data_IF_994718685037
#
_entry.id   IF_994718685037
#
_cell.length_a   1.000
_cell.length_b   1.000
_cell.length_c   1.000
_cell.angle_alpha   90.00
_cell.angle_beta   90.00
_cell.angle_gamma   90.00
#
_symmetry.space_group_name_H-M   'P 1'
#
loop_
_entity.id
_entity.type
_entity.pdbx_description
1 polymer ?
#
# COMPACT_ATOMS: atom_id res chain seq x y z
N UNK A 1 23.54 1.01 -7.54
CA UNK A 1 22.90 0.22 -6.72
C UNK A 1 21.47 0.52 -6.06
N UNK A 2 21.50 1.24 -5.20
CA UNK A 2 20.14 1.60 -4.21
C UNK A 2 18.74 1.86 -5.04
N UNK A 3 18.97 2.34 -6.43
CA UNK A 3 17.87 2.71 -7.33
C UNK A 3 16.98 1.31 -8.30
N UNK A 4 18.27 0.58 -8.77
CA UNK A 4 17.96 -0.81 -9.05
C UNK A 4 17.34 -1.80 -8.55
N UNK A 5 17.66 -1.92 -6.81
CA UNK A 5 17.66 -2.82 -6.14
C UNK A 5 16.04 -2.38 -5.66
N UNK A 6 15.18 -1.29 -5.76
CA UNK A 6 14.12 -0.61 -5.21
C UNK A 6 13.17 -0.81 -6.60
N UNK A 7 13.86 -0.47 -7.93
CA UNK A 7 12.71 -0.79 -9.01
C UNK A 7 12.45 -2.07 -8.86
N UNK A 8 13.51 -3.23 -9.03
CA UNK A 8 13.31 -4.83 -8.94
C UNK A 8 12.02 -5.42 -7.98
N UNK A 9 12.14 -4.08 -6.37
CA UNK A 9 11.37 -4.66 -5.80
C UNK A 9 10.36 -4.52 -5.36
N UNK A 10 9.84 -3.61 -6.52
CA UNK A 10 8.63 -3.38 -6.94
C UNK A 10 8.21 -4.13 -7.81
N UNK A 11 9.06 -4.16 -9.21
CA UNK A 11 8.52 -4.75 -10.61
C UNK A 11 8.39 -6.36 -10.16
N UNK A 12 9.41 -7.23 -9.72
CA UNK A 12 8.71 -8.70 -9.48
C UNK A 12 7.12 -8.84 -8.72
N UNK A 13 7.02 -8.18 -7.80
CA UNK A 13 5.70 -8.30 -7.62
C UNK A 13 4.76 -7.92 -8.00
N UNK A 14 4.58 -6.71 -9.22
CA UNK A 14 3.71 -6.77 -9.87
C UNK A 14 3.57 -7.44 -10.68
N UNK A 15 4.82 -8.14 -11.20
CA UNK A 15 4.84 -9.49 -12.40
C UNK A 15 4.33 -10.07 -11.62
N UNK A 16 4.30 -10.90 -10.53
CA UNK A 16 3.90 -11.88 -9.93
C UNK A 16 2.27 -11.87 -9.42
N UNK A 17 1.32 -10.39 -9.54
CA UNK A 17 0.17 -10.24 -9.48
C UNK A 17 -0.45 -10.02 -10.62
N UNK A 18 0.41 -9.36 -11.55
CA UNK A 18 -0.43 -9.83 -13.41
C UNK A 18 -0.71 -10.86 -13.71
N UNK A 19 0.44 -12.21 -13.02
CA UNK A 19 0.41 -13.63 -13.79
C UNK A 19 -0.62 -13.99 -12.97
N UNK A 20 -1.26 -13.63 -11.56
CA UNK A 20 -2.13 -13.99 -10.51
C UNK A 20 -3.03 -13.85 -10.93
N UNK A 21 -3.31 -12.46 -11.44
CA UNK A 21 -4.99 -12.14 -12.43
C UNK A 21 -5.04 -12.84 -13.40
N UNK A 22 -4.10 -12.64 -14.15
CA UNK A 22 -4.05 -13.59 -15.67
C UNK A 22 -4.39 -15.19 -15.07
N UNK A 23 -4.30 -15.63 -14.24
CA UNK A 23 -4.50 -16.93 -14.07
C UNK A 23 -6.25 -16.99 -13.87
N UNK A 24 -6.39 -15.91 -13.10
CA UNK A 24 -7.95 -15.68 -12.42
C UNK A 24 -8.82 -15.36 -13.23
N UNK A 25 -8.34 -14.56 -14.57
CA UNK A 25 -8.99 -14.17 -15.27
C UNK A 25 -9.56 -15.70 -16.04
N UNK A 26 -8.15 -16.76 -16.16
CA UNK A 26 -8.79 -17.93 -17.29
C UNK A 26 -9.49 -18.96 -16.85
N UNK A 27 -9.58 -18.83 -15.21
CA UNK A 27 -9.80 -20.09 -14.83
C UNK A 27 -11.11 -19.47 -13.80
N UNK A 28 -11.37 -18.46 -13.27
CA UNK A 28 -12.63 -18.14 -11.93
C UNK A 28 -13.43 -16.79 -13.03
N UNK A 29 -12.50 -16.44 -13.58
CA UNK A 29 -13.08 -15.21 -14.13
C UNK A 29 -13.45 -14.14 -13.47
N UNK A 30 -13.82 -12.79 -13.57
CA UNK A 30 -14.11 -11.55 -13.12
C UNK A 30 -15.81 -11.48 -13.01
N UNK A 31 -16.16 -11.10 -12.18
CA UNK A 31 -17.79 -10.73 -12.27
C UNK A 31 -18.52 -9.38 -11.55
N UNK A 32 -17.63 -8.48 -11.53
CA UNK A 32 -17.34 -6.90 -11.16
C UNK A 32 -18.41 -6.14 -12.27
N UNK A 33 -18.38 -6.20 -13.38
CA UNK A 33 -19.63 -5.81 -14.37
C UNK A 33 -20.80 -6.55 -14.16
N UNK A 34 -20.94 -7.46 -13.92
CA UNK A 34 -22.33 -8.06 -13.46
C UNK A 34 -22.82 -7.89 -12.36
N UNK A 35 -22.05 -7.28 -11.09
CA UNK A 35 -22.77 -7.22 -9.92
C UNK A 35 -22.97 -5.50 -10.00
N UNK A 36 -22.38 -4.70 -10.81
CA UNK A 36 -22.36 -3.67 -10.83
C UNK A 36 -23.52 -3.36 -10.85
N UNK A 37 -24.98 -3.58 -11.49
CA UNK A 37 -26.44 -3.60 -11.62
C UNK A 37 -27.03 -3.97 -9.90
N UNK A 38 -26.33 -5.01 -8.72
CA UNK A 38 -27.03 -5.17 -7.79
C UNK A 38 -26.32 -4.01 -6.86
N UNK A 39 -25.00 -3.94 -6.80
CA UNK A 39 -24.04 -2.80 -6.12
C UNK A 39 -24.03 -1.18 -6.52
N UNK A 40 -24.51 -0.71 -7.48
CA UNK A 40 -24.53 0.84 -8.16
C UNK A 40 -23.57 0.80 -7.61
N UNK A 41 -22.14 0.36 -8.12
CA UNK A 41 -20.87 0.93 -7.79
C UNK A 41 -20.37 1.21 -9.12
N UNK A 42 -19.86 2.19 -9.65
CA UNK A 42 -19.19 2.74 -10.85
C UNK A 42 -17.86 2.34 -10.85
N UNK A 43 -16.80 2.42 -9.38
CA UNK A 43 -15.62 2.31 -8.99
C UNK A 43 -15.39 0.68 -9.56
N UNK A 44 -16.33 -0.58 -9.14
CA UNK A 44 -16.17 -1.80 -9.72
C UNK A 44 -15.13 -2.11 -11.02
N UNK A 45 -16.37 -1.05 -11.70
CA UNK A 45 -15.98 -1.75 -13.70
C UNK A 45 -14.88 -0.99 -14.30
N UNK A 46 -14.19 -0.64 -13.48
CA UNK A 46 -12.82 0.28 -13.90
C UNK A 46 -11.95 -0.72 -14.32
N UNK A 47 -11.81 -1.83 -14.33
CA UNK A 47 -11.15 -2.86 -14.92
C UNK A 47 -11.72 -4.18 -15.63
N UNK A 48 -10.99 -5.14 -15.98
CA UNK A 48 -11.42 -6.45 -15.96
C UNK A 48 -12.29 -6.48 -17.30
N UNK A 49 -13.02 -5.39 -18.01
CA UNK A 49 -13.63 -5.26 -19.11
C UNK A 49 -13.27 -5.74 -20.44
N UNK A 50 -11.74 -5.47 -20.59
CA UNK A 50 -11.30 -6.13 -21.78
C UNK A 50 -10.48 -7.59 -21.46
N UNK A 51 -10.26 -8.83 -22.10
CA UNK A 51 -9.49 -9.47 -21.98
C UNK A 51 -7.92 -9.33 -21.92
N UNK A 52 -7.20 -9.46 -20.63
CA UNK A 52 -5.78 -9.23 -20.55
C UNK A 52 -4.80 -10.60 -21.45
N UNK A 53 -3.29 -10.32 -21.77
CA UNK A 53 -3.09 -10.76 -22.70
C UNK A 53 -1.36 -11.20 -21.62
N UNK A 54 -0.24 -11.69 -22.67
CA UNK A 54 0.60 -12.41 -21.64
C UNK A 54 1.53 -11.17 -22.04
N UNK A 55 1.13 -10.20 -23.34
CA UNK A 55 1.97 -9.27 -23.47
C UNK A 55 1.40 -7.87 -22.35
N UNK A 56 0.46 -7.94 -22.44
CA UNK A 56 -0.13 -7.18 -20.78
C UNK A 56 0.95 -7.24 -19.39
N UNK A 57 0.88 -8.53 -19.39
CA UNK A 57 1.90 -8.92 -18.45
C UNK A 57 3.42 -8.71 -18.37
N UNK A 58 4.03 -8.94 -19.29
CA UNK A 58 5.39 -8.26 -19.77
C UNK A 58 5.28 -6.63 -19.58
N UNK A 59 4.33 -6.34 -19.73
CA UNK A 59 4.58 -4.77 -20.24
C UNK A 59 3.65 -4.02 -18.94
N UNK A 60 3.48 -4.68 -17.71
CA UNK A 60 2.70 -4.29 -16.82
C UNK A 60 3.74 -3.34 -16.14
N UNK A 61 4.99 -3.64 -15.08
CA UNK A 61 5.76 -2.87 -14.68
C UNK A 61 5.75 -1.86 -15.00
N UNK A 62 6.29 -1.58 -16.24
CA UNK A 62 6.54 -0.26 -16.82
C UNK A 62 5.20 0.54 -16.70
N UNK A 63 3.61 0.30 -17.25
CA UNK A 63 3.16 0.96 -17.09
C UNK A 63 2.97 1.50 -15.34
N UNK A 64 2.80 0.53 -14.47
CA UNK A 64 2.98 0.98 -13.37
C UNK A 64 3.94 1.63 -12.78
N UNK A 65 4.83 1.41 -12.80
CA UNK A 65 6.43 2.55 -12.44
C UNK A 65 6.33 3.37 -13.30
N UNK A 66 6.48 3.69 -15.02
CA UNK A 66 6.56 5.10 -15.18
C UNK A 66 5.55 5.91 -15.37
N UNK A 67 4.30 5.09 -15.99
CA UNK A 67 3.05 5.92 -16.19
C UNK A 67 1.76 6.13 -15.15
N UNK A 68 2.31 5.34 -14.51
CA UNK A 68 1.34 5.56 -12.97
C UNK A 68 0.25 4.85 -13.54
N UNK A 69 0.11 3.72 -14.23
CA UNK A 69 -1.30 3.39 -14.68
C UNK A 69 -1.52 1.79 -14.66
N UNK A 70 -2.63 1.33 -14.55
CA UNK A 70 -2.31 -0.46 -14.61
C UNK A 70 -3.61 -0.98 -15.37
N UNK A 71 -3.43 -1.78 -15.94
CA UNK A 71 -4.60 -2.76 -16.72
C UNK A 71 -4.89 -3.92 -15.39
N UNK A 72 -4.00 -4.43 -14.97
CA UNK A 72 -4.70 -5.31 -13.88
C UNK A 72 -4.80 -4.72 -12.46
N UNK A 73 -4.39 -3.89 -11.84
CA UNK A 73 -4.58 -3.69 -10.05
C UNK A 73 -4.88 -2.32 -9.86
N UNK A 74 -6.52 -2.01 -10.07
CA UNK A 74 -6.71 -0.73 -9.92
C UNK A 74 -5.82 0.06 -8.77
N UNK A 75 -5.73 -0.26 -7.49
CA UNK A 75 -4.28 0.25 -6.33
C UNK A 75 -3.27 0.45 -6.35
N UNK A 76 -2.61 0.40 -8.05
CA UNK A 76 -1.00 -0.08 -8.25
C UNK A 76 -0.88 1.43 -8.64
N UNK A 77 -1.91 2.18 -8.96
CA UNK A 77 -1.65 3.55 -9.31
C UNK A 77 -0.74 4.75 -8.02
N UNK A 78 -0.29 4.56 -7.33
CA UNK A 78 0.29 5.16 -6.17
C UNK A 78 1.78 4.62 -6.27
N UNK A 79 1.92 3.43 -6.60
CA UNK A 79 3.67 2.76 -7.02
C UNK A 79 4.51 4.01 -7.53
N UNK A 80 4.13 4.50 -8.67
CA UNK A 80 4.71 5.05 -9.31
C UNK A 80 5.35 6.33 -8.82
N UNK A 81 4.24 7.10 -7.99
CA UNK A 81 5.02 7.72 -6.62
C UNK A 81 5.48 7.76 -5.58
N UNK A 82 5.97 6.38 -4.99
CA UNK A 82 6.00 5.75 -4.16
C UNK A 82 7.61 5.18 -4.42
N UNK A 83 8.05 5.24 -5.86
CA UNK A 83 9.05 4.71 -6.64
C UNK A 83 9.85 6.44 -6.67
N UNK A 84 9.25 7.07 -7.26
CA UNK A 84 9.81 9.18 -7.77
C UNK A 84 9.94 9.08 -5.74
N UNK A 85 9.46 8.77 -4.80
CA UNK A 85 9.72 9.58 -3.24
C UNK A 85 10.69 8.70 -2.75
N UNK A 86 11.26 7.38 -3.36
CA UNK A 86 12.54 6.81 -2.47
C UNK A 86 13.71 7.63 -3.67
N UNK A 87 13.24 7.64 -4.74
CA UNK A 87 15.00 8.08 -5.84
C UNK A 87 14.80 9.67 -4.81
N UNK A 88 14.10 10.40 -4.66
CA UNK A 88 13.77 11.58 -4.24
C UNK A 88 14.75 11.66 -2.82
N UNK A 89 13.97 10.89 -1.77
CA UNK A 89 15.23 10.06 -0.50
C UNK A 89 16.78 9.99 -0.99
N UNK A 90 16.83 9.14 -1.77
CA UNK A 90 17.92 8.76 -2.21
C UNK A 90 19.12 9.80 -2.70
N UNK A 91 18.30 10.71 -3.60
CA UNK A 91 19.23 11.63 -3.66
C UNK A 91 19.78 12.43 -3.00
N UNK A 92 18.69 12.69 -2.38
CA UNK A 92 19.14 14.02 -0.70
C UNK A 92 20.32 13.60 0.21
N UNK A 93 19.58 11.96 0.23
CA UNK A 93 20.62 11.61 1.20
C UNK A 93 22.37 11.34 0.16
N UNK A 94 22.25 11.35 -0.69
CA UNK A 94 23.43 11.08 -1.53
C UNK A 94 23.93 12.60 -1.35
N UNK A 95 23.34 13.62 -1.82
CA UNK A 95 23.83 15.14 -1.97
C UNK A 95 23.96 15.83 -0.14
N UNK A 96 23.54 15.41 0.19
CA UNK A 96 23.55 16.11 1.85
C UNK A 96 24.50 15.60 2.70
N UNK A 97 25.41 15.75 2.98
CA UNK A 97 26.68 15.53 4.08
C UNK A 97 26.25 15.33 5.64
N UNK A 98 25.18 15.78 6.07
CA UNK A 98 25.25 16.19 6.99
C UNK A 98 23.37 16.28 7.28
N UNK A 99 23.32 15.26 8.30
CA UNK A 99 21.75 14.93 8.83
C UNK A 99 20.77 16.16 8.94
N UNK A 100 21.24 17.11 9.48
CA UNK A 100 20.58 18.67 9.79
C UNK A 100 20.06 19.26 8.31
N UNK A 101 21.25 19.07 7.16
CA UNK A 101 20.97 19.66 5.63
C UNK A 101 19.92 18.55 4.94
N UNK A 102 19.82 17.49 5.16
CA UNK A 102 19.29 16.02 4.86
C UNK A 102 17.80 16.30 5.60
N UNK A 103 17.21 16.70 6.60
CA UNK A 103 16.04 16.84 7.10
C UNK A 103 15.54 18.20 6.57
N UNK A 104 16.21 19.13 6.50
CA UNK A 104 16.25 20.79 5.80
C UNK A 104 15.61 20.47 4.03
N UNK A 105 16.21 19.56 3.22
CA UNK A 105 16.02 19.16 2.38
C UNK A 105 14.79 18.31 2.14
N UNK A 106 14.45 17.69 3.12
CA UNK A 106 13.46 16.53 2.81
C UNK A 106 11.78 17.56 3.27
N UNK A 107 12.09 18.14 4.55
CA UNK A 107 10.93 18.93 4.66
C UNK A 107 10.87 19.95 3.37
N UNK A 108 11.93 20.96 2.82
CA UNK A 108 11.02 21.35 1.73
C UNK A 108 10.36 20.92 0.61
N UNK A 109 11.21 19.59 0.47
CA UNK A 109 10.31 18.33 -0.60
C UNK A 109 8.85 18.27 -0.50
N UNK A 110 8.72 17.98 1.29
CA UNK A 110 7.60 17.65 1.49
C UNK A 110 6.35 19.23 1.31
N UNK A 111 7.06 19.82 1.69
CA UNK A 111 6.17 21.62 1.26
C UNK A 111 5.55 21.57 0.07
N UNK A 112 6.74 21.13 -0.98
CA UNK A 112 6.44 21.26 -2.37
C UNK A 112 5.86 20.28 -2.86
N UNK A 113 5.83 19.21 -2.51
CA UNK A 113 5.38 18.12 -2.56
C UNK A 113 3.29 18.49 -2.46
N UNK A 114 3.17 19.19 -0.88
CA UNK A 114 1.85 19.22 -0.38
C UNK A 114 1.03 20.24 -1.29
N UNK A 115 1.83 21.79 -2.08
CA UNK A 115 2.02 22.61 -2.86
C UNK A 115 1.30 22.45 -4.14
N UNK A 116 2.07 21.31 -4.62
CA UNK A 116 1.79 20.55 -5.90
C UNK A 116 0.57 19.58 -6.07
N UNK A 117 0.05 19.38 -4.93
CA UNK A 117 -1.03 18.31 -4.85
C UNK A 117 -0.73 16.81 -4.98
N UNK A 118 0.73 16.64 -4.89
CA UNK A 118 1.42 15.36 -4.81
C UNK A 118 1.11 14.60 -3.59
N UNK A 119 -0.04 14.39 -2.86
CA UNK A 119 -0.49 14.10 -1.29
C UNK A 119 0.33 12.43 -1.21
N UNK A 120 1.33 11.45 -2.05
CA UNK A 120 1.27 10.24 -2.28
C UNK A 120 3.05 10.89 -1.73
N UNK A 121 3.68 11.50 -2.86
CA UNK A 121 4.88 11.63 -2.92
C UNK A 121 5.13 12.69 -1.40
N UNK A 122 4.17 13.05 -0.57
CA UNK A 122 4.35 13.98 0.33
C UNK A 122 4.29 13.05 1.31
N UNK A 123 3.42 11.75 1.44
CA UNK A 123 3.11 10.98 2.84
C UNK A 123 4.41 10.04 2.52
N UNK A 124 5.30 10.13 2.01
CA UNK A 124 6.46 9.29 1.80
C UNK A 124 7.55 9.87 2.26
N UNK A 125 7.69 11.25 2.03
CA UNK A 125 8.65 12.05 2.35
C UNK A 125 8.39 12.61 4.03
N UNK A 126 6.95 12.99 4.49
CA UNK A 126 6.65 13.00 5.72
C UNK A 126 7.12 11.65 6.53
N UNK A 127 6.85 10.12 6.22
CA UNK A 127 7.38 9.23 6.59
C UNK A 127 9.14 9.13 6.84
N UNK A 128 9.59 10.11 6.03
CA UNK A 128 11.17 9.96 6.03
C UNK A 128 11.37 11.45 7.13
N UNK A 129 11.13 12.49 6.93
CA UNK A 129 10.64 13.56 8.34
C UNK A 129 10.62 12.69 9.65
N UNK A 130 10.23 11.82 9.71
CA UNK A 130 9.69 11.18 10.90
C UNK A 130 10.98 10.83 11.57
N UNK A 131 11.69 9.60 10.41
CA UNK A 131 12.56 8.90 10.61
C UNK A 131 13.38 9.60 11.13
N UNK A 132 13.63 10.69 10.77
CA UNK A 132 15.17 11.46 10.65
C UNK A 132 14.78 12.56 12.37
N UNK A 133 13.80 12.81 12.47
CA UNK A 133 13.39 13.79 13.51
C UNK A 133 13.25 12.51 14.85
N UNK A 134 12.35 11.11 14.45
CA UNK A 134 12.59 10.67 15.82
C UNK A 134 13.67 10.09 16.27
N UNK A 135 14.80 9.78 15.44
CA UNK A 135 16.27 9.60 15.96
C UNK A 135 16.74 10.48 16.93
N UNK A 136 16.38 12.00 17.08
CA UNK A 136 17.03 12.90 17.76
C UNK A 136 16.24 13.31 18.72
N UNK A 137 14.99 12.67 19.11
CA UNK A 137 13.99 13.41 20.06
C UNK A 137 13.82 12.34 21.32
N UNK A 138 14.93 12.47 22.25
CA UNK A 138 14.61 11.98 23.72
C UNK A 138 13.26 13.33 24.46
N UNK A 139 11.85 12.59 24.27
CA UNK A 139 10.84 13.49 24.79
C UNK A 139 10.42 12.77 25.99
N UNK A 140 11.28 13.61 27.04
CA UNK A 140 11.29 13.09 28.44
C UNK A 140 9.53 13.47 29.14
N UNK A 141 9.21 14.93 28.85
CA UNK A 141 8.74 15.52 30.05
C UNK A 141 6.57 15.54 30.05
N UNK A 142 6.50 15.02 27.90
CA UNK A 142 4.87 15.10 28.05
C UNK A 142 4.74 14.01 26.97
N UNK A 143 5.20 12.52 27.28
CA UNK A 143 5.24 11.33 26.32
C UNK A 143 3.84 11.35 25.96
N UNK A 144 2.86 11.23 27.31
CA UNK A 144 1.12 10.88 27.10
C UNK A 144 0.91 11.38 26.37
N UNK A 145 1.02 13.10 26.39
CA UNK A 145 -0.04 14.05 25.46
C UNK A 145 0.44 13.80 23.95
N UNK A 146 1.37 14.12 23.71
CA UNK A 146 2.08 13.12 22.02
C UNK A 146 1.96 12.10 21.68
N UNK A 147 1.60 11.16 22.57
CA UNK A 147 1.36 10.08 22.09
C UNK A 147 -0.56 9.67 21.82
N UNK A 148 -1.31 10.33 22.83
CA UNK A 148 -2.79 10.43 22.54
C UNK A 148 -3.00 11.39 21.55
N UNK A 149 -2.09 12.61 21.26
CA UNK A 149 -2.18 13.17 19.88
C UNK A 149 -1.71 12.67 18.46
N UNK A 150 -0.68 11.84 19.01
CA UNK A 150 -0.45 11.13 17.55
C UNK A 150 -1.35 9.93 17.09
N UNK A 151 -2.17 9.49 18.15
CA UNK A 151 -3.34 8.21 18.24
C UNK A 151 -4.54 8.99 17.60
N UNK A 152 -5.19 10.21 17.93
CA UNK A 152 -5.96 10.83 17.86
C UNK A 152 -6.43 11.70 16.63
N UNK A 153 -4.92 12.44 16.26
CA UNK A 153 -4.91 13.60 15.02
C UNK A 153 -5.12 12.45 13.76
N UNK A 154 -4.57 11.08 13.62
CA UNK A 154 -4.94 10.36 12.09
C UNK A 154 -6.37 9.90 12.00
N UNK A 155 -6.72 9.62 13.32
CA UNK A 155 -8.20 8.85 13.29
C UNK A 155 -9.46 10.68 12.98
N UNK A 156 -8.97 11.25 13.35
CA UNK A 156 -9.59 12.94 12.99
C UNK A 156 -9.59 13.26 11.56
N UNK A 157 -8.19 13.12 11.15
CA UNK A 157 -7.83 14.03 9.87
C UNK A 157 -7.84 12.97 9.02
N UNK A 158 -8.66 11.53 8.78
CA UNK A 158 -9.15 10.44 8.12
C UNK A 158 -10.70 10.27 7.82
N UNK A 159 -11.24 11.04 8.80
CA UNK A 159 -12.82 11.46 8.83
C UNK A 159 -13.11 12.89 8.03
N UNK A 160 -11.55 13.60 8.24
CA UNK A 160 -11.99 15.23 7.34
C UNK A 160 -11.15 15.07 5.81
N UNK A 161 -10.80 14.17 5.68
CA UNK A 161 -11.04 13.84 4.41
C UNK A 161 -9.94 14.31 3.41
N UNK A 162 -8.82 14.69 4.57
CA UNK A 162 -7.23 15.94 4.33
C UNK A 162 -6.22 14.99 4.27
N UNK A 163 -5.97 14.67 2.88
CA UNK A 163 -4.58 13.55 2.43
C UNK A 163 -3.38 14.73 3.30
N UNK A 164 -3.32 15.94 3.67
CA UNK A 164 -2.09 16.50 3.96
C UNK A 164 -2.25 16.53 5.04
N UNK A 165 -3.50 16.47 5.78
CA UNK A 165 -3.46 16.74 7.39
C UNK A 165 -3.25 15.12 8.10
N UNK A 166 -4.07 14.10 6.93
CA UNK A 166 -3.49 12.53 7.49
C UNK A 166 -2.13 12.35 7.37
N UNK A 167 -1.35 12.71 6.71
CA UNK A 167 0.25 12.36 6.12
C UNK A 167 0.44 13.27 7.06
N UNK A 168 0.52 14.50 7.84
CA UNK A 168 0.92 14.84 9.09
C UNK A 168 1.10 14.34 10.19
N UNK A 169 -0.26 13.68 10.38
CA UNK A 169 -0.89 13.13 11.89
C UNK A 169 -0.02 11.51 11.92
N UNK A 170 -0.05 10.81 10.70
CA UNK A 170 0.59 9.77 10.60
C UNK A 170 2.33 10.07 11.15
N UNK A 171 3.00 10.82 10.68
CA UNK A 171 4.22 11.57 10.91
C UNK A 171 4.73 11.68 12.27
N UNK A 172 3.58 12.40 12.98
CA UNK A 172 3.99 12.09 14.21
C UNK A 172 3.43 11.18 14.84
N UNK A 173 2.37 10.12 14.51
CA UNK A 173 2.28 8.66 15.45
C UNK A 173 3.39 8.20 14.87
N UNK A 174 3.98 8.49 14.22
CA UNK A 174 5.14 7.09 13.86
C UNK A 174 6.17 7.65 14.85
N UNK A 175 6.52 9.30 15.04
CA UNK A 175 8.06 9.65 16.04
C UNK A 175 6.98 9.45 17.15
N UNK A 176 5.75 9.03 17.75
CA UNK A 176 5.66 9.48 19.13
C UNK A 176 5.49 7.52 20.02
N UNK A 177 5.23 6.97 18.60
CA UNK A 177 4.58 5.31 18.91
C UNK A 177 5.99 4.77 19.62
N UNK A 178 7.12 4.91 18.74
CA UNK A 178 8.77 4.16 19.38
C UNK A 178 8.75 4.80 20.49
N UNK A 179 8.58 6.10 21.61
CA UNK A 179 8.86 6.48 22.57
C UNK A 179 7.70 5.67 23.80
N UNK A 180 7.05 4.90 23.40
CA UNK A 180 6.17 4.32 24.59
C UNK A 180 6.39 3.21 24.72
N UNK A 181 7.05 2.40 25.70
CA UNK A 181 7.23 1.27 25.50
C UNK A 181 6.07 0.19 25.75
N UNK A 182 4.71 0.65 26.17
CA UNK A 182 3.22 0.11 25.96
C UNK A 182 2.87 -0.05 23.98
N UNK A 183 2.75 1.49 23.88
CA UNK A 183 2.57 1.07 22.53
C UNK A 183 3.66 0.33 21.65
N UNK A 184 4.85 0.44 21.89
CA UNK A 184 6.15 -0.23 21.00
C UNK A 184 5.30 -1.62 21.25
N UNK A 185 5.07 -2.13 21.94
CA UNK A 185 5.20 -3.64 23.28
C UNK A 185 4.05 -4.14 22.02
N UNK A 186 2.90 -3.58 21.62
CA UNK A 186 1.63 -3.74 20.28
C UNK A 186 1.88 -3.88 19.60
N UNK A 187 3.12 -2.51 18.75
CA UNK A 187 3.08 -2.91 17.37
C UNK A 187 4.21 -3.92 17.22
N UNK A 188 5.22 -4.28 17.93
CA UNK A 188 5.70 -5.17 18.03
C UNK A 188 5.76 -6.87 18.59
N UNK A 189 4.43 -6.76 18.61
CA UNK A 189 3.83 -8.35 19.31
C UNK A 189 4.14 -9.31 17.70
N UNK A 190 3.61 -10.44 17.99
CA UNK A 190 4.10 -11.68 16.75
C UNK A 190 3.19 -11.50 15.33
N UNK A 191 1.65 -11.04 16.01
CA UNK A 191 0.54 -11.08 15.13
C UNK A 191 0.93 -9.53 14.08
N UNK A 192 1.21 -8.57 14.98
CA UNK A 192 1.28 -6.98 14.03
C UNK A 192 2.56 -6.91 13.67
N UNK A 193 3.41 -7.74 13.78
CA UNK A 193 4.80 -8.61 13.00
C UNK A 193 4.36 -9.52 11.62
N UNK A 194 3.41 -10.55 12.02
CA UNK A 194 3.30 -11.35 10.87
C UNK A 194 2.34 -10.68 9.90
N UNK A 195 0.95 -9.47 10.11
CA UNK A 195 0.48 -8.77 9.45
C UNK A 195 1.38 -7.59 8.80
N UNK A 196 1.97 -6.94 9.32
CA UNK A 196 2.81 -6.33 8.48
C UNK A 196 3.72 -6.94 7.50
N UNK A 197 4.18 -7.85 7.56
CA UNK A 197 5.02 -8.87 7.07
C UNK A 197 4.46 -9.36 5.82
N UNK A 198 2.88 -9.53 5.43
CA UNK A 198 2.01 -9.55 4.62
C UNK A 198 1.24 -8.68 3.95
N UNK A 199 1.61 -7.52 4.41
CA UNK A 199 0.60 -6.42 4.09
C UNK A 199 0.85 -5.81 2.29
N UNK A 200 2.18 -6.17 1.90
CA UNK A 200 2.29 -5.66 0.32
C UNK A 200 1.35 -7.31 -0.49
N UNK A 201 1.44 -8.32 0.15
CA UNK A 201 0.57 -9.18 -0.85
C UNK A 201 -0.71 -9.09 -0.02
N UNK A 202 -1.46 -8.35 0.94
CA UNK A 202 -2.57 -7.71 0.90
C UNK A 202 -3.13 -6.91 0.06
N UNK A 203 -2.06 -5.95 0.04
CA UNK A 203 -2.20 -5.08 -0.95
C UNK A 203 -2.65 -5.29 -2.11
N UNK A 204 -1.68 -6.18 -3.05
CA UNK A 204 -1.80 -6.50 -4.30
C UNK A 204 -2.31 -7.38 -4.39
N UNK A 205 -2.96 -8.21 -3.56
CA UNK A 205 -4.24 -9.02 -4.01
C UNK A 205 -5.49 -9.10 -3.74
N UNK A 206 -6.43 -8.17 -2.34
CA UNK A 206 -7.50 -8.01 -2.37
C UNK A 206 -8.54 -7.33 -3.48
N UNK A 207 -7.78 -6.87 -4.63
CA UNK A 207 -8.58 -5.95 -5.51
C UNK A 207 -9.07 -7.34 -7.16
N UNK A 208 -7.97 -7.98 -7.14
CA UNK A 208 -8.62 -9.12 -8.03
C UNK A 208 -9.65 -10.36 -7.04
N UNK A 209 -9.29 -10.15 -6.29
CA UNK A 209 -10.24 -11.26 -5.25
C UNK A 209 -11.68 -10.61 -4.76
N UNK A 210 -11.51 -9.56 -4.45
CA UNK A 210 -13.08 -8.94 -4.47
C UNK A 210 -14.09 -8.64 -5.84
N UNK A 211 -13.27 -8.53 -6.93
CA UNK A 211 -13.77 -8.69 -8.79
C UNK A 211 -14.00 -9.66 -9.23
N UNK A 212 -13.42 -10.66 -8.40
CA UNK A 212 -13.59 -12.32 -8.95
C UNK A 212 -14.49 -13.32 -7.72
N UNK A 213 -14.25 -13.56 -6.83
CA UNK A 213 -14.41 -14.25 -5.71
C UNK A 213 -15.50 -13.63 -4.99
N UNK A 214 -15.21 -12.51 -4.69
CA UNK A 214 -16.11 -11.80 -3.50
C UNK A 214 -17.98 -11.60 -4.40
N UNK A 215 -17.41 -10.76 -6.04
CA UNK A 215 -18.44 -10.94 -6.50
C UNK A 215 -18.86 -11.65 -7.39
N UNK A 216 -18.52 -12.85 -7.58
CA UNK A 216 -19.20 -14.36 -7.75
C UNK A 216 -20.10 -14.20 -6.42
N UNK A 217 -19.68 -14.32 -5.38
CA UNK A 217 -20.18 -14.55 -3.88
C UNK A 217 -21.55 -13.69 -3.70
N UNK A 218 -21.44 -12.32 -4.39
CA UNK A 218 -22.76 -11.62 -4.16
C UNK A 218 -23.53 -11.91 -4.96
N UNK A 219 -23.60 -12.44 -6.21
CA UNK A 219 -24.38 -12.62 -7.39
C UNK A 219 -24.88 -14.21 -7.03
N UNK A 220 -24.03 -15.15 -6.26
CA UNK A 220 -24.90 -16.58 -6.37
C UNK A 220 -25.88 -16.24 -5.18
N UNK A 221 -25.63 -15.50 -4.22
CA UNK A 221 -26.76 -15.36 -2.62
C UNK A 221 -27.50 -14.12 -2.71
N UNK A 222 -27.38 -12.97 -3.61
CA UNK A 222 -28.44 -11.61 -3.37
C UNK A 222 -29.49 -12.11 -3.45
N UNK A 223 -30.25 -13.39 -4.12
CA UNK A 223 -31.84 -13.62 -4.29
C UNK A 223 -32.20 -14.62 -2.56
N UNK A 224 -31.08 -15.01 -2.42
CA UNK A 224 -31.56 -16.49 -1.24
C UNK A 224 -31.27 -15.54 0.39
N UNK A 225 -30.44 -14.17 0.22
CA UNK A 225 -30.33 -14.27 1.81
C UNK A 225 -30.12 -12.82 1.72
N UNK A 226 -30.18 -12.03 2.86
CA UNK A 226 -30.41 -10.25 3.21
C UNK A 226 -29.60 -9.69 2.33
N UNK A 227 -29.43 -8.46 1.69
CA UNK A 227 -28.08 -7.81 1.66
C UNK A 227 -26.85 -7.72 2.12
N UNK A 228 -27.26 -7.63 3.76
CA UNK A 228 -26.41 -7.34 4.50
C UNK A 228 -25.65 -8.27 4.96
N UNK A 229 -26.09 -9.48 4.72
CA UNK A 229 -25.79 -11.02 5.75
C UNK A 229 -24.81 -11.00 4.44
N UNK A 230 -25.15 -11.04 2.89
CA UNK A 230 -24.25 -11.38 1.75
C UNK A 230 -22.86 -10.58 1.61
N UNK A 231 -23.26 -9.34 2.13
CA UNK A 231 -22.45 -8.57 2.39
C UNK A 231 -21.31 -8.59 3.30
N UNK A 232 -21.51 -9.19 4.17
CA UNK A 232 -20.45 -9.25 5.45
C UNK A 232 -20.29 -10.89 5.06
N UNK A 233 -20.69 -12.34 4.46
CA UNK A 233 -20.12 -12.81 4.07
C UNK A 233 -19.33 -13.02 3.01
N UNK A 234 -19.46 -12.00 1.96
CA UNK A 234 -18.47 -11.62 1.34
C UNK A 234 -17.48 -10.89 1.58
N UNK A 235 -17.42 -10.57 2.09
CA UNK A 235 -15.93 -9.34 2.79
C UNK A 235 -15.74 -10.52 3.99
N UNK A 236 -15.91 -11.43 4.67
CA UNK A 236 -15.59 -12.56 5.35
C UNK A 236 -14.50 -13.03 4.79
N UNK A 237 -15.13 -13.48 3.53
CA UNK A 237 -14.42 -14.74 2.54
C UNK A 237 -13.59 -13.99 1.91
N UNK A 238 -13.62 -12.76 1.17
CA UNK A 238 -12.75 -12.48 0.79
C UNK A 238 -11.54 -11.85 1.23
N UNK A 239 -11.40 -11.16 2.72
CA UNK A 239 -10.41 -11.23 3.79
C UNK A 239 -10.08 -12.24 3.99
N UNK A 240 -10.36 -13.46 4.41
CA UNK A 240 -9.69 -14.52 4.84
C UNK A 240 -9.05 -15.33 4.03
N UNK A 241 -9.35 -15.49 2.35
CA UNK A 241 -8.71 -15.63 1.04
C UNK A 241 -7.94 -14.74 0.74
N UNK A 242 -7.80 -13.41 0.86
CA UNK A 242 -6.84 -12.33 0.64
C UNK A 242 -5.36 -12.53 1.58
N UNK A 243 -5.31 -12.90 3.02
CA UNK A 243 -4.91 -13.31 4.31
C UNK A 243 -3.85 -14.53 3.33
N UNK A 244 -4.73 -15.79 3.09
CA UNK A 244 -4.10 -17.07 3.00
C UNK A 244 -3.02 -16.86 1.70
N UNK A 245 -3.48 -16.17 0.72
CA UNK A 245 -2.76 -16.00 -0.49
C UNK A 245 -1.60 -14.77 -0.29
N UNK A 246 -2.01 -13.67 0.35
CA UNK A 246 -1.25 -12.88 0.73
C UNK A 246 0.51 -13.61 1.48
N UNK A 247 0.11 -14.32 2.65
CA UNK A 247 0.89 -15.26 2.67
C UNK A 247 2.22 -15.87 1.75
N UNK A 248 0.88 -16.78 0.48
CA UNK A 248 1.59 -17.33 -0.08
C UNK A 248 2.36 -17.16 -0.99
N UNK A 249 1.98 -15.97 -1.19
CA UNK A 249 2.54 -14.43 -2.02
C UNK A 249 4.06 -13.87 -1.55
N UNK A 250 3.94 -13.95 -0.24
CA UNK A 250 5.38 -13.64 0.69
C UNK A 250 6.38 -14.54 0.34
N UNK A 251 5.82 -15.67 0.47
CA UNK A 251 6.83 -17.34 0.24
C UNK A 251 7.42 -17.51 -1.00
N UNK A 252 6.36 -17.07 -1.68
CA UNK A 252 6.71 -17.02 -3.31
C UNK A 252 7.80 -16.05 -4.10
N UNK A 253 6.66 -15.01 -4.21
CA UNK A 253 7.09 -14.01 -4.86
C UNK A 253 8.15 -12.55 -4.23
N UNK A 254 7.89 -12.84 -2.72
CA UNK A 254 8.36 -11.60 -1.75
C UNK A 254 9.73 -12.32 -2.21
N UNK A 255 9.60 -13.65 -1.56
CA UNK A 255 11.44 -14.28 -1.11
C UNK A 255 11.72 -14.38 -2.38
N UNK A 256 11.43 -14.22 -4.08
CA UNK A 256 11.97 -14.20 -5.25
C UNK A 256 12.65 -13.34 -5.04
N UNK A 257 12.16 -12.32 -4.97
CA UNK A 257 12.07 -10.56 -5.13
C UNK A 257 13.68 -10.55 -4.29
N UNK A 258 13.58 -10.72 -2.76
CA UNK A 258 14.71 -10.97 -1.83
C UNK A 258 15.85 -11.66 -2.14
N UNK A 259 15.85 -12.65 -3.26
CA UNK A 259 16.56 -13.35 -3.37
C UNK A 259 17.87 -12.38 -4.89
N UNK A 260 16.73 -12.01 -5.78
CA UNK A 260 17.18 -11.38 -6.93
C UNK A 260 18.07 -10.41 -6.34
N UNK A 261 17.23 -9.07 -5.61
CA UNK A 261 17.60 -8.04 -4.78
C UNK A 261 19.51 -8.50 -4.51
N UNK A 262 19.62 -9.75 -3.54
CA UNK A 262 20.94 -10.20 -3.21
C UNK A 262 22.06 -10.16 -4.04
N UNK A 263 21.48 -10.31 -5.47
CA UNK A 263 22.67 -11.10 -6.51
C UNK A 263 23.27 -10.06 -6.88
N UNK A 264 22.31 -8.91 -6.90
CA UNK A 264 22.99 -7.45 -7.96
C UNK A 264 23.78 -6.90 -6.71
N UNK A 265 24.73 -7.31 -5.96
CA UNK A 265 25.70 -6.80 -5.28
C UNK A 265 27.05 -6.24 -5.76
#
# INVERSE_FOLDING_TARGET
MKCTKRILRLAIPIWGTAIFIFVIQNTIGFYNHSVQAIVQNTWLTHLYGSRLTILDILKEPFFVLILGTSKFNSPFWCLRDMLISSFLIYGVSWICKSKKTETIAICVLTVLAAITGRSIIMACLCGSCARLLGEKTEIQSKKHIIVLAGLLLPLVAFFAGNLVFTSISFACFLIAVPQVERMKSIFECKLTKRLGAVSFGIYALHWPIINSIGCLFIIAFTNRLRSDVVLLMALLCCVSLTLILAALFRMTVEKLTARVCKIIH
#
